data_IF_559448157257
#
_entry.id   IF_559448157257
#
_cell.length_a   1.000
_cell.length_b   1.000
_cell.length_c   1.000
_cell.angle_alpha   90.00
_cell.angle_beta   90.00
_cell.angle_gamma   90.00
#
_symmetry.space_group_name_H-M   'P 1'
#
loop_
_entity.id
_entity.type
_entity.pdbx_description
1 polymer ?
#
# COMPACT_ATOMS: atom_id res chain seq x y z
N UNK A 1 12.23 20.31 -10.04
CA UNK A 1 11.11 19.18 -11.01
C UNK A 1 11.18 18.11 -10.68
N UNK A 2 9.45 17.98 -10.89
CA UNK A 2 8.91 16.51 -10.81
C UNK A 2 8.31 16.24 -11.70
N UNK A 3 8.32 14.93 -12.16
CA UNK A 3 7.73 14.32 -13.37
C UNK A 3 7.27 12.53 -12.67
N UNK A 4 6.32 12.58 -13.37
CA UNK A 4 5.41 11.49 -12.55
C UNK A 4 5.29 10.61 -13.75
N UNK A 5 5.63 9.03 -14.03
CA UNK A 5 4.69 8.60 -15.19
C UNK A 5 4.03 7.64 -14.57
N UNK A 6 2.66 8.03 -15.41
CA UNK A 6 1.96 6.91 -14.88
C UNK A 6 1.25 6.22 -16.16
N UNK A 7 0.55 5.12 -15.63
CA UNK A 7 -0.72 4.63 -16.76
C UNK A 7 -1.76 3.46 -16.22
N UNK A 8 -2.73 3.74 -16.65
CA UNK A 8 -3.96 2.94 -16.40
C UNK A 8 -4.05 1.64 -16.39
N UNK A 9 -3.44 0.95 -16.73
CA UNK A 9 -3.07 -0.90 -16.78
C UNK A 9 -1.74 -1.62 -16.21
N UNK A 10 -1.59 -2.59 -15.17
CA UNK A 10 -0.69 -3.62 -15.71
C UNK A 10 0.08 -3.62 -16.37
N UNK A 11 1.50 -3.97 -16.93
CA UNK A 11 2.52 -4.51 -17.80
C UNK A 11 2.68 -3.45 -18.99
N UNK A 12 2.04 -1.75 -19.21
CA UNK A 12 2.01 -1.13 -20.25
C UNK A 12 3.64 -0.56 -20.57
N UNK A 13 4.35 -0.99 -19.38
CA UNK A 13 5.91 -0.44 -19.65
C UNK A 13 6.37 0.86 -18.78
N UNK A 14 5.33 1.03 -17.51
CA UNK A 14 5.44 2.69 -16.78
C UNK A 14 7.16 2.33 -16.37
N UNK A 15 7.28 1.37 -15.78
CA UNK A 15 8.73 0.90 -15.20
C UNK A 15 9.43 1.11 -15.78
N UNK A 16 9.82 0.58 -16.84
CA UNK A 16 11.41 0.52 -17.96
C UNK A 16 11.09 2.00 -18.79
N UNK A 17 9.89 2.97 -18.59
CA UNK A 17 10.25 3.99 -19.15
C UNK A 17 10.67 4.90 -17.86
N UNK A 18 10.38 5.24 -16.77
CA UNK A 18 10.50 5.52 -15.67
C UNK A 18 12.36 5.59 -15.41
N UNK A 19 12.37 4.01 -15.25
CA UNK A 19 13.76 4.09 -15.12
C UNK A 19 15.07 4.41 -16.29
N UNK A 20 14.35 4.17 -17.23
CA UNK A 20 15.54 4.57 -18.38
C UNK A 20 15.45 6.36 -18.53
N UNK A 21 14.64 7.21 -17.89
CA UNK A 21 14.16 8.25 -17.94
C UNK A 21 15.25 8.81 -16.74
N UNK A 22 15.23 8.19 -15.62
CA UNK A 22 16.00 8.59 -14.76
C UNK A 22 17.80 7.96 -14.66
N UNK A 23 17.89 7.21 -15.57
CA UNK A 23 19.38 6.91 -15.98
C UNK A 23 19.97 7.98 -16.82
N UNK A 24 18.77 8.49 -17.61
CA UNK A 24 19.67 9.72 -18.68
C UNK A 24 19.76 10.92 -18.09
N UNK A 25 19.70 10.80 -16.56
CA UNK A 25 19.93 12.33 -15.50
C UNK A 25 20.64 12.25 -14.84
N UNK A 26 22.01 13.21 -14.45
CA UNK A 26 22.89 12.90 -13.60
C UNK A 26 22.91 13.30 -12.58
N UNK A 27 21.62 13.74 -12.03
CA UNK A 27 21.07 13.85 -10.42
C UNK A 27 19.63 13.87 -10.11
N UNK A 28 18.63 12.34 -10.07
CA UNK A 28 17.73 12.21 -10.26
C UNK A 28 17.68 11.42 -8.44
N UNK A 29 16.51 11.56 -8.14
CA UNK A 29 15.70 11.25 -6.95
C UNK A 29 14.24 10.01 -7.92
N UNK A 30 14.95 8.60 -7.48
CA UNK A 30 13.49 7.91 -8.02
C UNK A 30 13.03 6.86 -6.85
N UNK A 31 11.52 7.34 -6.92
CA UNK A 31 10.68 6.61 -6.22
C UNK A 31 9.63 5.98 -7.38
N UNK A 32 9.89 4.93 -6.31
CA UNK A 32 8.56 3.94 -7.10
C UNK A 32 7.27 3.75 -6.37
N UNK A 33 6.44 4.25 -6.99
CA UNK A 33 5.55 4.46 -5.85
C UNK A 33 3.98 3.30 -6.24
N UNK A 34 4.93 2.29 -6.77
CA UNK A 34 3.52 1.38 -7.04
C UNK A 34 3.18 0.59 -5.87
N UNK A 35 2.56 0.56 -5.17
CA UNK A 35 1.59 -0.17 -4.13
C UNK A 35 1.41 -1.56 -4.05
N UNK A 36 1.25 -2.02 -5.39
CA UNK A 36 1.10 -3.81 -5.24
C UNK A 36 2.36 -4.07 -5.44
N UNK A 37 2.92 -3.81 -6.90
CA UNK A 37 3.95 -4.43 -7.42
C UNK A 37 5.31 -3.35 -7.84
N UNK A 38 6.13 -2.87 -7.05
CA UNK A 38 6.81 -2.28 -7.14
C UNK A 38 8.25 -2.91 -7.89
N UNK A 39 8.86 -2.20 -9.02
CA UNK A 39 9.75 -3.74 -10.00
C UNK A 39 10.65 -2.49 -10.07
N UNK A 40 11.24 -1.16 -10.12
CA UNK A 40 12.23 -0.72 -10.19
C UNK A 40 13.44 -1.39 -9.72
N UNK A 41 13.91 -1.85 -8.67
CA UNK A 41 14.77 -2.50 -8.04
C UNK A 41 15.26 -3.65 -8.82
N UNK A 42 14.53 -4.32 -9.88
CA UNK A 42 14.69 -5.40 -11.00
C UNK A 42 15.37 -4.54 -12.00
N UNK A 43 15.36 -3.60 -12.17
CA UNK A 43 16.45 -3.04 -13.50
C UNK A 43 17.27 -1.96 -12.62
N UNK A 44 17.52 -1.15 -11.60
CA UNK A 44 18.26 -0.20 -10.90
C UNK A 44 19.69 -0.93 -10.35
N UNK A 45 18.90 -2.33 -9.48
CA UNK A 45 19.63 -2.65 -8.75
C UNK A 45 20.56 -2.08 -7.72
N UNK A 46 19.46 -1.42 -6.58
CA UNK A 46 20.18 -0.24 -5.99
C UNK A 46 20.84 -1.21 -4.67
N UNK A 47 22.23 -0.74 -4.41
CA UNK A 47 22.27 -0.52 -2.46
C UNK A 47 21.59 -0.29 -1.96
N UNK A 48 20.77 -1.38 -1.30
CA UNK A 48 19.60 -1.03 -0.02
C UNK A 48 20.65 -0.55 0.84
N UNK A 49 20.50 0.84 1.66
CA UNK A 49 21.65 1.22 3.06
C UNK A 49 20.23 1.48 3.92
N UNK A 50 19.41 1.58 3.88
CA UNK A 50 18.20 1.62 5.11
C UNK A 50 16.83 1.10 4.62
N UNK A 51 16.23 -0.01 5.57
CA UNK A 51 15.16 -0.63 5.73
C UNK A 51 14.45 -0.32 7.40
N UNK A 52 12.96 0.59 6.79
CA UNK A 52 12.27 0.33 8.26
C UNK A 52 10.95 -0.14 7.91
N UNK A 53 10.15 -0.78 9.09
CA UNK A 53 9.00 -0.97 8.78
C UNK A 53 7.86 0.42 8.83
N UNK A 54 7.05 0.25 8.07
CA UNK A 54 5.91 1.07 7.51
C UNK A 54 5.17 0.53 8.54
N UNK A 55 4.09 1.26 9.02
CA UNK A 55 2.67 0.79 9.47
C UNK A 55 1.47 1.62 9.17
N UNK A 56 0.08 0.69 8.88
CA UNK A 56 -1.00 1.30 8.80
C UNK A 56 -1.92 1.35 10.46
N UNK A 57 -3.17 1.71 10.45
CA UNK A 57 -3.79 1.79 11.96
C UNK A 57 -4.47 0.59 11.51
N UNK A 58 -4.77 -0.37 12.01
CA UNK A 58 -5.52 -1.56 12.49
C UNK A 58 -6.63 -0.50 13.45
N UNK A 59 -8.68 -0.79 13.14
CA UNK A 59 -8.90 -0.91 14.37
C UNK A 59 -8.79 -1.71 15.60
N UNK A 60 -9.23 -1.17 16.78
CA UNK A 60 -9.28 -2.24 17.67
C UNK A 60 -10.30 -2.02 18.14
N UNK A 61 -11.26 -3.13 18.96
CA UNK A 61 -12.70 -3.32 19.62
C UNK A 61 -12.07 -3.46 21.06
N UNK A 62 -12.80 -2.37 21.84
CA UNK A 62 -13.29 -2.55 23.59
C UNK A 62 -14.03 -3.64 23.21
N UNK A 63 -13.68 -5.08 23.89
CA UNK A 63 -14.26 -5.74 24.39
C UNK A 63 -15.24 -5.33 25.55
N UNK A 64 -14.85 -4.65 26.47
CA UNK A 64 -15.59 -4.58 27.36
C UNK A 64 -16.87 -3.84 27.45
N UNK A 65 -16.83 -2.56 26.15
CA UNK A 65 -18.18 -1.53 25.58
C UNK A 65 -18.90 -2.55 24.69
N UNK A 66 -18.43 -3.32 23.97
CA UNK A 66 -19.24 -4.04 22.71
C UNK A 66 -20.46 -4.64 23.22
N UNK A 67 -21.21 -4.11 22.67
CA UNK A 67 -22.95 -5.12 22.86
C UNK A 67 -22.52 -5.86 21.29
N UNK A 68 -21.87 -6.11 20.74
CA UNK A 68 -22.25 -6.45 19.32
C UNK A 68 -23.60 -6.07 17.83
N UNK A 69 -23.32 -4.49 17.94
CA UNK A 69 -24.45 -4.08 17.60
C UNK A 69 -24.02 -3.94 15.64
N UNK A 70 -22.90 -4.16 15.16
CA UNK A 70 -22.87 -4.47 14.26
C UNK A 70 -22.25 -3.35 12.91
N UNK A 71 -22.61 -2.14 14.22
CA UNK A 71 -22.49 -0.73 13.17
C UNK A 71 -21.11 -0.15 12.93
N UNK A 72 -20.16 -1.01 13.09
CA UNK A 72 -18.88 -0.91 12.81
C UNK A 72 -18.74 -1.57 12.04
N UNK A 73 -19.10 -2.75 11.33
CA UNK A 73 -19.08 -3.22 9.74
C UNK A 73 -20.05 -2.97 8.85
N UNK A 74 -21.06 -2.28 9.55
CA UNK A 74 -22.19 -1.37 8.28
C UNK A 74 -21.26 -0.26 7.93
N UNK A 75 -20.25 0.34 8.76
CA UNK A 75 -19.56 1.75 8.29
C UNK A 75 -18.16 1.19 7.81
N UNK A 76 -17.77 -0.23 7.47
CA UNK A 76 -16.40 -0.38 6.87
C UNK A 76 -16.91 -0.38 5.64
N UNK A 77 -16.30 0.11 4.85
CA UNK A 77 -15.90 0.37 3.32
C UNK A 77 -15.53 -0.90 2.63
N UNK A 78 -14.69 -1.41 3.13
CA UNK A 78 -14.14 -2.49 3.01
C UNK A 78 -14.14 -3.64 3.26
N UNK A 79 -15.40 -3.78 4.29
CA UNK A 79 -16.06 -5.00 4.87
C UNK A 79 -14.86 -5.36 5.89
N UNK A 80 -13.82 -4.84 6.64
CA UNK A 80 -12.48 -5.97 7.26
C UNK A 80 -12.99 -5.81 8.49
N UNK A 81 -14.17 -5.48 9.31
CA UNK A 81 -14.83 -6.05 9.95
C UNK A 81 -16.12 -7.08 10.38
N UNK A 82 -15.91 -7.90 10.85
CA UNK A 82 -17.02 -8.80 10.81
C UNK A 82 -17.56 -8.98 12.22
N UNK A 83 -18.78 -9.40 12.63
CA UNK A 83 -19.69 -8.76 13.58
C UNK A 83 -20.45 -9.99 13.88
N UNK A 84 -20.04 -11.15 14.49
CA UNK A 84 -21.01 -12.14 15.21
C UNK A 84 -21.83 -11.95 16.16
N UNK A 85 -22.87 -12.83 17.13
CA UNK A 85 -23.42 -12.79 18.39
C UNK A 85 -22.43 -12.61 19.36
N UNK A 86 -21.71 -12.43 19.52
CA UNK A 86 -20.60 -12.94 20.38
C UNK A 86 -18.76 -12.89 20.25
N UNK A 87 -18.90 -12.27 18.97
CA UNK A 87 -17.76 -12.28 18.65
C UNK A 87 -17.32 -11.22 17.49
N UNK A 88 -16.32 -10.64 17.53
CA UNK A 88 -15.92 -9.79 16.54
C UNK A 88 -14.10 -10.20 15.67
N UNK A 89 -14.48 -10.35 14.03
CA UNK A 89 -12.76 -10.09 13.57
C UNK A 89 -12.89 -9.43 12.89
N UNK A 90 -11.79 -8.58 12.50
CA UNK A 90 -10.85 -8.12 12.21
C UNK A 90 -10.01 -8.39 11.26
N UNK A 91 -9.67 -7.80 9.83
CA UNK A 91 -9.34 -8.51 9.16
C UNK A 91 -7.88 -6.96 8.57
N UNK A 92 -6.76 -6.94 8.94
CA UNK A 92 -6.19 -6.06 8.76
C UNK A 92 -6.04 -6.05 7.13
N UNK A 93 -5.42 -7.40 6.57
CA UNK A 93 -5.02 -6.84 4.98
C UNK A 93 -6.21 -6.42 4.61
N UNK A 94 -7.48 -6.27 4.34
CA UNK A 94 -8.64 -5.57 4.19
C UNK A 94 -8.38 -3.90 3.95
#
# INVERSE_FOLDING_TARGET
>A
MIVAVASGKGGTGKTTVAVNLALSIENVQFLDCDVEEPNAHLLLHPKVSRREPVYIPVPVVNEQLCDYCGKCSEFCEYNAIFVSSNKILIFPEL
#
